data_IF_711404867036
#
_entry.id   IF_711404867036
#
_cell.length_a   1.000
_cell.length_b   1.000
_cell.length_c   1.000
_cell.angle_alpha   90.00
_cell.angle_beta   90.00
_cell.angle_gamma   90.00
#
_symmetry.space_group_name_H-M   'P 1'
#
loop_
_entity.id
_entity.type
_entity.pdbx_description
1 polymer ?
#
# COMPACT_ATOMS: atom_id res chain seq x y z
N UNK A 1 9.36 10.69 -23.79
CA UNK A 1 10.76 10.62 -22.97
C UNK A 1 10.28 9.51 -21.82
N UNK A 2 10.68 8.79 -21.34
CA UNK A 2 10.43 7.69 -20.38
C UNK A 2 10.21 7.89 -19.44
N UNK A 3 9.23 8.19 -18.70
CA UNK A 3 9.08 8.40 -16.94
C UNK A 3 10.08 7.51 -16.54
N UNK A 4 11.25 7.67 -15.80
CA UNK A 4 11.97 6.34 -15.59
C UNK A 4 11.13 6.29 -13.65
N UNK A 5 10.91 5.18 -14.23
CA UNK A 5 10.68 3.92 -12.93
C UNK A 5 11.40 4.15 -12.11
N UNK A 6 11.52 4.25 -11.15
CA UNK A 6 12.88 4.22 -10.30
C UNK A 6 13.61 2.45 -10.64
N UNK A 7 12.68 1.43 -10.70
CA UNK A 7 12.58 0.46 -10.51
C UNK A 7 12.63 0.26 -12.24
N UNK A 8 14.39 -0.05 -13.04
CA UNK A 8 14.19 -0.42 -14.26
C UNK A 8 13.98 -2.27 -14.33
N UNK A 9 13.53 -2.82 -15.42
CA UNK A 9 13.55 -4.36 -15.32
C UNK A 9 14.96 -5.30 -15.42
N UNK A 10 15.89 -4.73 -15.56
CA UNK A 10 17.36 -4.58 -15.44
C UNK A 10 17.07 -4.59 -14.03
N UNK A 11 17.31 -3.73 -13.08
CA UNK A 11 17.53 -3.74 -12.01
C UNK A 11 16.45 -4.41 -10.88
N UNK A 12 15.02 -5.11 -11.14
CA UNK A 12 14.47 -5.98 -10.48
C UNK A 12 14.97 -7.27 -10.73
N UNK A 13 15.26 -7.42 -12.13
CA UNK A 13 16.02 -8.81 -12.53
C UNK A 13 17.15 -8.85 -11.51
N UNK A 14 18.14 -8.21 -11.13
CA UNK A 14 19.30 -7.80 -10.35
C UNK A 14 18.82 -8.54 -9.08
N UNK A 15 17.94 -7.42 -8.14
CA UNK A 15 17.19 -7.76 -7.02
C UNK A 15 16.95 -9.38 -6.80
N UNK A 16 16.10 -9.83 -7.88
CA UNK A 16 15.34 -10.86 -7.73
C UNK A 16 16.22 -12.17 -7.85
N UNK A 17 17.50 -11.77 -8.60
CA UNK A 17 19.04 -13.12 -8.62
C UNK A 17 19.37 -13.03 -7.15
N UNK A 18 19.97 -11.32 -6.95
CA UNK A 18 20.41 -11.70 -5.62
C UNK A 18 19.36 -12.46 -4.09
N UNK A 19 18.55 -11.77 -4.23
CA UNK A 19 17.65 -12.77 -3.24
C UNK A 19 17.22 -14.16 -3.42
N UNK A 20 17.23 -15.06 -4.66
CA UNK A 20 17.25 -16.49 -5.14
C UNK A 20 18.62 -16.79 -4.49
N UNK A 21 20.08 -16.09 -5.13
CA UNK A 21 20.94 -16.67 -4.41
C UNK A 21 21.85 -16.48 -3.20
N UNK A 22 20.83 -15.93 -2.17
CA UNK A 22 21.06 -15.56 -1.01
C UNK A 22 20.17 -17.10 0.05
N UNK A 23 19.58 -18.02 -0.69
CA UNK A 23 19.12 -18.75 -0.15
C UNK A 23 17.82 -18.13 0.84
N UNK A 24 16.43 -17.19 0.13
CA UNK A 24 15.66 -16.70 1.25
C UNK A 24 14.67 -17.72 1.96
N UNK A 25 14.99 -17.63 3.23
CA UNK A 25 14.12 -18.41 4.50
C UNK A 25 13.37 -17.51 4.89
N UNK A 26 12.12 -17.86 5.11
CA UNK A 26 11.25 -17.28 6.02
C UNK A 26 11.70 -16.31 7.39
N UNK A 27 12.34 -16.82 7.72
CA UNK A 27 13.44 -15.66 8.62
C UNK A 27 14.49 -15.02 8.14
N UNK A 28 15.27 -15.31 6.98
CA UNK A 28 16.33 -14.52 6.63
C UNK A 28 15.86 -13.41 5.71
N UNK A 29 14.40 -13.72 4.49
CA UNK A 29 14.07 -13.01 3.53
C UNK A 29 13.89 -11.39 4.57
N UNK A 30 13.78 -11.17 5.37
CA UNK A 30 13.80 -9.79 6.07
C UNK A 30 15.39 -8.90 5.92
N UNK A 31 16.34 -9.40 6.36
CA UNK A 31 17.87 -9.12 6.03
C UNK A 31 18.28 -9.05 4.93
N UNK A 32 17.98 -9.85 4.19
CA UNK A 32 18.30 -10.20 2.96
C UNK A 32 17.69 -9.07 2.00
N UNK A 33 16.20 -8.92 2.08
CA UNK A 33 15.72 -7.39 1.99
C UNK A 33 16.61 -6.62 2.13
N UNK A 34 17.25 -6.22 3.63
CA UNK A 34 18.10 -4.96 3.66
C UNK A 34 19.20 -4.70 3.03
N UNK A 35 19.72 -6.28 3.24
CA UNK A 35 20.99 -6.00 2.12
C UNK A 35 21.32 -5.67 0.87
N UNK A 36 20.44 -6.36 -0.08
CA UNK A 36 20.06 -5.38 -1.16
C UNK A 36 19.47 -4.35 -1.13
N UNK A 37 18.87 -4.18 -0.52
CA UNK A 37 18.04 -2.34 -0.49
C UNK A 37 19.43 -1.53 -0.08
N UNK A 38 20.18 -1.86 0.93
CA UNK A 38 22.11 -1.16 0.95
C UNK A 38 22.67 -1.31 -0.25
N UNK A 39 22.61 -2.26 -0.60
CA UNK A 39 23.51 -2.65 -2.01
C UNK A 39 23.05 -1.95 -3.37
N UNK A 40 21.79 -1.68 -3.26
CA UNK A 40 21.45 -0.94 -4.49
C UNK A 40 20.50 0.33 -4.12
N UNK A 41 21.68 0.80 -3.15
CA UNK A 41 20.63 2.17 -2.21
C UNK A 41 18.98 2.75 -2.52
N UNK A 42 18.68 1.85 -2.42
CA UNK A 42 16.99 1.62 -2.61
C UNK A 42 16.62 1.37 -1.17
N UNK A 43 15.02 1.41 -0.50
CA UNK A 43 14.26 1.58 0.40
C UNK A 43 14.28 -0.31 0.29
N UNK A 44 13.95 -0.93 1.78
CA UNK A 44 13.77 -2.46 2.03
C UNK A 44 12.89 -2.75 2.08
N UNK A 45 11.79 -1.72 1.79
CA UNK A 45 10.39 -2.14 1.18
C UNK A 45 10.26 -1.83 -0.07
N UNK A 46 11.08 -1.15 -0.87
CA UNK A 46 10.73 -0.98 -2.24
C UNK A 46 11.39 -2.29 -2.65
N UNK A 47 12.61 -3.08 -2.34
CA UNK A 47 12.88 -4.46 -2.47
C UNK A 47 12.10 -5.41 -2.02
N UNK A 48 10.89 -5.89 -1.03
CA UNK A 48 10.33 -5.91 -0.90
C UNK A 48 9.30 -5.84 -1.97
N UNK A 49 8.30 -4.83 -2.37
CA UNK A 49 7.44 -5.28 -3.27
C UNK A 49 7.66 -5.78 -4.46
N UNK A 50 9.22 -5.24 -4.93
CA UNK A 50 9.56 -6.17 -6.55
C UNK A 50 9.78 -7.69 -6.28
N UNK A 51 10.33 -8.02 -4.85
CA UNK A 51 9.80 -10.13 -4.75
C UNK A 51 8.96 -10.11 -4.80
N UNK A 52 7.67 -9.58 -4.47
CA UNK A 52 6.40 -10.26 -4.16
C UNK A 52 5.68 -10.08 -5.22
N UNK A 53 5.82 -9.04 -6.35
CA UNK A 53 5.62 -8.57 -7.22
C UNK A 53 6.24 -9.71 -8.72
N UNK A 54 7.42 -10.10 -8.30
CA UNK A 54 7.94 -11.51 -8.79
C UNK A 54 7.49 -12.61 -8.51
N UNK A 55 6.45 -12.58 -7.36
CA UNK A 55 5.98 -13.88 -6.38
C UNK A 55 7.70 -14.74 -6.07
N UNK A 56 8.97 -14.42 -6.16
CA UNK A 56 9.67 -15.21 -5.27
C UNK A 56 10.04 -15.01 -3.77
N UNK A 57 9.44 -13.55 -3.07
CA UNK A 57 9.39 -13.33 -1.71
C UNK A 57 9.29 -14.13 -1.02
N UNK A 58 10.02 -15.14 -0.18
CA UNK A 58 9.64 -16.01 1.28
C UNK A 58 9.07 -15.00 2.24
N UNK A 59 8.24 -15.22 2.59
CA UNK A 59 7.42 -14.72 3.86
C UNK A 59 6.94 -15.57 5.36
N UNK A 60 7.49 -15.03 6.17
CA UNK A 60 7.39 -16.02 7.47
C UNK A 60 5.80 -16.11 7.56
N UNK A 61 5.17 -16.95 6.86
CA UNK A 61 3.70 -17.74 7.26
C UNK A 61 3.56 -18.38 8.84
N UNK A 62 2.97 -17.43 9.49
CA UNK A 62 2.32 -18.46 10.72
C UNK A 62 1.13 -19.67 10.22
N UNK A 63 1.19 -19.48 8.78
CA UNK A 63 0.13 -20.81 8.13
C UNK A 63 -0.58 -20.60 6.94
N UNK A 64 0.49 -21.23 5.50
CA UNK A 64 0.00 -21.41 4.39
C UNK A 64 -0.88 -20.82 3.87
N UNK A 65 -0.43 -19.45 3.01
CA UNK A 65 -1.93 -19.28 2.14
C UNK A 65 -1.53 -18.31 0.89
N UNK A 66 -1.43 -19.64 0.04
CA UNK A 66 -1.42 -19.73 -1.24
C UNK A 66 -1.02 -18.29 -2.36
N UNK A 67 -0.47 -18.92 -3.08
CA UNK A 67 -0.43 -18.47 -4.48
C UNK A 67 -1.39 -18.55 -5.27
N UNK A 68 -2.17 -17.24 -5.95
CA UNK A 68 -2.72 -17.54 -6.83
C UNK A 68 -2.38 -15.68 -7.28
N UNK A 69 -1.49 -16.27 -9.14
CA UNK A 69 -1.76 -15.17 -9.99
C UNK A 69 -3.36 -14.68 -10.71
N UNK A 70 -3.68 -13.57 -10.28
CA UNK A 70 -4.36 -13.04 -11.83
C UNK A 70 -5.18 -11.50 -11.13
N UNK A 71 -4.63 -10.79 -12.16
CA UNK A 71 -5.40 -9.42 -12.84
C UNK A 71 -7.27 -9.35 -12.72
N UNK A 72 -7.35 -9.49 -11.91
CA UNK A 72 -9.16 -8.96 -11.25
C UNK A 72 -9.36 -7.67 -10.36
N UNK A 73 -9.35 -6.74 -10.05
CA UNK A 73 -10.88 -6.27 -9.67
C UNK A 73 -11.90 -6.59 -8.82
N UNK A 74 -11.77 -6.30 -7.54
CA UNK A 74 -12.78 -6.56 -6.91
C UNK A 74 -12.56 -6.78 -5.76
N UNK A 75 -12.12 -6.60 -4.34
CA UNK A 75 -13.03 -6.49 -3.30
C UNK A 75 -12.13 -7.29 -1.70
N UNK A 76 -12.12 -6.68 -0.93
CA UNK A 76 -11.69 -7.30 0.23
C UNK A 76 -9.79 -6.70 0.81
N UNK A 77 -9.59 -5.79 0.33
CA UNK A 77 -8.21 -5.24 0.91
C UNK A 77 -9.00 -3.68 1.63
N UNK A 78 -8.85 -3.90 2.88
CA UNK A 78 -9.13 -3.26 3.96
C UNK A 78 -9.19 -1.33 2.91
N UNK A 79 -10.80 -1.49 2.79
CA UNK A 79 -11.33 -0.14 2.34
C UNK A 79 -10.22 0.67 2.03
N UNK A 80 -9.55 1.37 0.98
CA UNK A 80 -8.67 2.26 0.88
C UNK A 80 -9.60 3.46 0.50
N UNK A 81 -10.13 4.31 1.84
CA UNK A 81 -11.26 4.44 1.86
C UNK A 81 -10.26 6.63 1.02
N UNK A 82 -10.68 6.25 -0.13
CA UNK A 82 -10.46 7.36 -1.21
C UNK A 82 -10.97 8.36 -0.40
N UNK A 83 -10.29 10.08 -0.11
CA UNK A 83 -10.21 10.87 0.58
C UNK A 83 -11.78 11.26 0.00
N UNK A 84 -11.77 11.44 -1.50
CA UNK A 84 -12.70 11.73 -2.36
C UNK A 84 -14.34 11.06 -1.39
N UNK A 85 -14.32 10.38 -1.27
CA UNK A 85 -15.21 9.06 -0.44
C UNK A 85 -15.80 9.70 0.95
N UNK A 86 -14.55 9.52 1.42
CA UNK A 86 -14.55 9.81 3.13
C UNK A 86 -15.22 11.07 3.01
N UNK A 87 -14.49 12.23 1.81
CA UNK A 87 -15.15 13.65 2.33
C UNK A 87 -16.87 13.94 1.70
N UNK A 88 -16.71 13.27 1.00
CA UNK A 88 -18.49 13.17 0.44
C UNK A 88 -19.09 12.88 1.67
N UNK A 89 -19.19 11.20 2.38
CA UNK A 89 -19.63 11.09 3.63
C UNK A 89 -19.26 11.84 4.45
N UNK A 90 -18.57 13.20 4.52
CA UNK A 90 -18.69 13.84 5.63
C UNK A 90 -19.58 15.14 4.93
N UNK A 91 -19.43 15.40 3.61
CA UNK A 91 -20.96 16.41 3.35
C UNK A 91 -22.20 15.99 3.67
N UNK A 92 -22.43 14.89 3.60
CA UNK A 92 -24.04 14.22 3.82
C UNK A 92 -24.26 14.50 4.94
N UNK A 93 -23.20 13.75 5.88
CA UNK A 93 -23.83 13.99 7.28
C UNK A 93 -23.63 15.19 7.96
N UNK A 94 -22.67 16.53 7.75
CA UNK A 94 -23.33 18.01 7.95
C UNK A 94 -24.66 18.79 7.48
N UNK A 95 -25.00 17.66 6.24
CA UNK A 95 -26.04 18.93 5.33
C UNK A 95 -27.20 18.04 6.31
N UNK A 96 -27.21 16.54 6.78
CA UNK A 96 -28.03 16.22 7.79
C UNK A 96 -28.61 16.91 8.93
N UNK A 97 -27.26 17.29 9.34
CA UNK A 97 -27.44 18.22 10.79
C UNK A 97 -27.66 19.68 10.40
N UNK A 98 -28.11 20.15 9.02
CA UNK A 98 -28.67 21.12 8.40
C UNK A 98 -27.21 22.50 9.05
N UNK A 99 -26.02 21.68 8.90
CA UNK A 99 -24.77 22.50 8.80
C UNK A 99 -24.28 23.23 7.71
N UNK A 100 -23.74 24.16 7.32
CA UNK A 100 -22.74 24.61 6.44
C UNK A 100 -21.92 24.07 5.65
N UNK A 101 -21.79 23.48 4.21
CA UNK A 101 -21.03 23.22 3.87
C UNK A 101 -19.70 23.54 3.18
N UNK A 102 -18.31 23.84 3.49
CA UNK A 102 -17.07 24.14 3.45
C UNK A 102 -16.27 23.53 2.07
N UNK A 103 -16.58 23.34 1.28
CA UNK A 103 -15.69 22.09 0.19
C UNK A 103 -14.40 22.92 0.25
N UNK A 104 -13.61 24.08 0.50
CA UNK A 104 -12.13 23.99 0.63
C UNK A 104 -11.34 23.85 2.27
N UNK A 105 -12.13 23.81 3.01
CA UNK A 105 -12.01 23.34 4.49
C UNK A 105 -11.97 21.67 3.89
N UNK A 106 -12.58 20.96 3.58
CA UNK A 106 -13.17 20.22 3.41
C UNK A 106 -12.41 18.99 2.39
N UNK A 107 -11.92 19.66 1.89
CA UNK A 107 -11.29 19.42 0.83
C UNK A 107 -9.94 19.54 1.25
N UNK A 108 -9.37 20.39 2.22
CA UNK A 108 -7.85 20.07 2.88
C UNK A 108 -7.92 18.88 4.04
N UNK A 109 -9.14 18.21 4.59
CA UNK A 109 -8.84 17.29 5.07
C UNK A 109 -8.33 15.88 4.44
N UNK A 110 -7.55 14.90 5.48
CA UNK A 110 -7.07 13.82 5.29
C UNK A 110 -8.62 12.96 4.78
N UNK A 111 -8.45 11.80 4.13
CA UNK A 111 -9.29 10.73 3.94
C UNK A 111 -9.95 10.44 5.85
N UNK A 112 -8.92 10.03 6.60
CA UNK A 112 -9.05 9.51 7.65
C UNK A 112 -9.33 10.79 8.61
N UNK A 113 -9.19 11.48 8.73
CA UNK A 113 -9.92 12.91 9.34
C UNK A 113 -11.34 13.03 9.43
N UNK A 114 -11.59 12.78 7.94
CA UNK A 114 -13.27 12.97 7.37
C UNK A 114 -14.22 12.34 7.58
N UNK A 115 -13.35 10.80 8.12
CA UNK A 115 -14.13 9.86 8.44
C UNK A 115 -14.29 10.03 9.95
N UNK A 116 -13.33 10.66 10.48
CA UNK A 116 -13.36 10.68 12.45
C UNK A 116 -14.55 11.51 12.60
N UNK A 117 -14.70 12.79 11.73
CA UNK A 117 -15.37 13.78 11.86
C UNK A 117 -17.04 13.36 11.48
N UNK A 118 -16.91 12.28 10.93
CA UNK A 118 -18.19 11.80 9.85
C UNK A 118 -18.85 11.31 11.26
N UNK A 119 -17.77 10.26 11.72
CA UNK A 119 -18.37 9.03 12.81
C UNK A 119 -19.01 9.90 13.93
N UNK A 120 -18.28 10.61 14.62
CA UNK A 120 -18.48 12.04 15.60
C UNK A 120 -20.33 12.73 15.42
N UNK A 121 -20.25 12.61 14.43
CA UNK A 121 -21.13 13.29 13.74
C UNK A 121 -22.74 12.48 14.12
N UNK A 122 -22.24 11.57 13.95
CA UNK A 122 -23.13 10.27 13.36
C UNK A 122 -23.75 9.92 15.04
N UNK A 123 -22.52 10.04 15.91
CA UNK A 123 -22.51 9.41 17.04
C UNK A 123 -23.44 10.69 18.33
N UNK A 124 -23.59 11.98 17.69
CA UNK A 124 -24.12 13.27 18.39
C UNK A 124 -25.34 13.27 17.51
#
# INVERSE_FOLDING_TARGET
>A
MATQSSWTDELKAKVIKMYEQADPTPESSTEICKDIAEEIEMSPNGVRMVLVQAGVYVKKDPSAGSAKTTKSASESGSKRVSKETSIAELKAAITAKGGPIDDDILGKLTGKAAIYFTQVLKAA
#
